data_IF_281559466604
#
_entry.id   IF_281559466604
#
_cell.length_a   1.000
_cell.length_b   1.000
_cell.length_c   1.000
_cell.angle_alpha   90.00
_cell.angle_beta   90.00
_cell.angle_gamma   90.00
#
_symmetry.space_group_name_H-M   'P 1'
#
loop_
_entity.id
_entity.type
_entity.pdbx_description
1 polymer ?
#
# COMPACT_ATOMS: atom_id res chain seq x y z
N UNK A 1 12.18 16.14 14.91
CA UNK A 1 12.01 16.03 16.12
C UNK A 1 10.87 16.44 16.97
N UNK A 2 11.47 18.04 17.10
CA UNK A 2 10.43 19.52 17.71
C UNK A 2 9.58 19.79 16.60
N UNK A 3 9.31 19.85 15.13
CA UNK A 3 8.95 20.93 14.29
C UNK A 3 7.25 20.49 14.10
N UNK A 4 6.50 20.99 14.29
CA UNK A 4 5.28 20.23 13.69
C UNK A 4 4.67 19.80 12.64
N UNK A 5 3.56 18.79 12.54
CA UNK A 5 3.43 18.06 11.14
C UNK A 5 2.88 19.38 10.31
N UNK A 6 1.88 19.84 10.68
CA UNK A 6 1.34 20.92 9.62
C UNK A 6 2.62 21.67 9.25
N UNK A 7 3.63 22.17 9.44
CA UNK A 7 5.13 23.16 9.25
C UNK A 7 6.33 22.25 8.36
N UNK A 8 5.57 20.73 7.98
CA UNK A 8 6.46 20.01 6.86
C UNK A 8 5.54 20.27 5.66
N UNK A 9 7.03 19.95 4.45
CA UNK A 9 7.17 19.53 3.33
C UNK A 9 6.08 18.49 2.92
N UNK A 10 5.36 18.12 1.44
CA UNK A 10 4.67 17.43 1.43
C UNK A 10 5.57 15.91 1.19
N UNK A 11 6.85 16.04 0.78
CA UNK A 11 7.46 14.40 1.09
C UNK A 11 7.75 14.46 2.55
N UNK A 12 8.11 15.51 3.27
CA UNK A 12 8.08 15.39 4.71
C UNK A 12 6.98 14.72 5.03
N UNK A 13 5.88 15.32 5.38
CA UNK A 13 4.26 14.54 5.57
C UNK A 13 4.73 13.21 5.14
N UNK A 14 4.63 12.85 4.00
CA UNK A 14 4.58 11.35 3.62
C UNK A 14 5.66 10.62 4.17
N UNK A 15 6.96 10.90 4.37
CA UNK A 15 7.87 10.35 5.28
C UNK A 15 7.62 10.47 6.64
N UNK A 16 6.42 11.12 7.51
CA UNK A 16 6.36 10.93 8.85
C UNK A 16 5.36 9.84 8.46
N UNK A 17 4.42 9.77 7.79
CA UNK A 17 3.32 8.83 7.28
C UNK A 17 3.67 8.07 7.29
N UNK A 18 4.22 7.35 6.72
CA UNK A 18 4.99 6.28 6.51
C UNK A 18 6.16 5.68 7.72
N UNK A 19 6.47 6.09 8.60
CA UNK A 19 6.96 6.42 9.86
C UNK A 19 5.77 5.80 10.73
N UNK A 20 4.65 6.40 10.90
CA UNK A 20 3.76 5.55 11.36
C UNK A 20 2.90 4.83 11.34
N UNK A 21 3.20 3.94 9.78
CA UNK A 21 2.46 3.09 9.78
C UNK A 21 3.79 1.96 9.75
N UNK A 22 5.04 2.19 10.01
CA UNK A 22 5.91 0.80 9.96
C UNK A 22 6.28 0.99 11.71
N UNK A 23 5.46 2.07 12.90
CA UNK A 23 6.34 1.53 14.26
C UNK A 23 5.74 0.63 14.68
N UNK A 24 4.47 -0.25 14.12
CA UNK A 24 4.85 -1.72 15.03
C UNK A 24 5.57 -2.47 14.34
N UNK A 25 6.33 -2.41 13.44
CA UNK A 25 6.65 -3.77 12.19
C UNK A 25 5.60 -4.54 11.60
N UNK A 26 4.92 -4.06 10.55
CA UNK A 26 3.73 -4.82 10.13
C UNK A 26 4.71 -6.21 8.74
N UNK A 27 3.79 -6.86 8.79
CA UNK A 27 4.33 -7.65 7.48
C UNK A 27 3.90 -7.65 6.57
N UNK A 28 2.58 -6.59 6.38
CA UNK A 28 2.34 -5.92 5.33
C UNK A 28 2.27 -4.33 5.15
N UNK A 29 2.59 -3.97 4.10
CA UNK A 29 2.20 -2.25 3.92
C UNK A 29 1.38 -1.73 3.05
N UNK A 30 0.33 -1.30 3.21
CA UNK A 30 -0.41 -0.75 2.39
C UNK A 30 -0.59 1.19 1.87
N UNK A 31 -0.12 1.33 0.88
CA UNK A 31 -0.11 2.38 0.36
C UNK A 31 -1.12 3.25 -0.58
N UNK A 32 -2.12 3.88 -0.02
CA UNK A 32 -3.30 4.51 -1.19
C UNK A 32 -2.74 5.91 -1.70
N UNK A 33 -2.51 5.57 -2.99
CA UNK A 33 -2.05 6.71 -3.78
C UNK A 33 -0.87 7.28 -2.96
N UNK A 34 0.19 7.07 -2.74
CA UNK A 34 1.07 7.77 -1.42
C UNK A 34 1.58 8.77 -1.73
N UNK A 35 2.01 9.05 -3.29
CA UNK A 35 3.01 9.94 -4.08
C UNK A 35 1.77 11.21 -4.22
N UNK A 36 0.79 11.09 -4.64
CA UNK A 36 -0.18 12.28 -5.13
C UNK A 36 0.20 13.60 -4.27
N UNK A 37 0.58 14.74 -5.21
CA UNK A 37 0.75 16.00 -4.88
C UNK A 37 2.25 16.00 -4.25
N UNK A 38 3.15 15.10 -4.66
CA UNK A 38 4.70 15.32 -3.89
C UNK A 38 5.28 15.39 -5.32
N UNK A 39 6.40 16.35 -5.03
CA UNK A 39 7.41 16.43 -6.27
C UNK A 39 8.16 15.72 -6.78
N UNK A 40 8.54 15.35 -7.71
CA UNK A 40 9.12 14.76 -8.38
C UNK A 40 10.18 14.14 -8.04
N UNK A 41 11.21 14.79 -7.04
CA UNK A 41 12.44 14.65 -6.49
C UNK A 41 11.98 13.28 -5.33
N UNK A 42 11.49 13.90 -4.61
CA UNK A 42 10.82 13.64 -3.00
C UNK A 42 9.79 12.03 -3.45
N UNK A 43 9.43 11.88 -4.11
CA UNK A 43 8.73 10.60 -5.15
C UNK A 43 9.37 9.73 -5.27
N UNK A 44 10.30 10.13 -6.51
CA UNK A 44 11.91 9.37 -5.97
C UNK A 44 11.99 8.39 -4.96
N UNK A 45 12.78 9.52 -4.13
CA UNK A 45 13.23 8.72 -2.80
C UNK A 45 12.23 7.97 -2.06
N UNK A 46 10.84 8.19 -1.98
CA UNK A 46 9.83 7.44 -1.35
C UNK A 46 9.65 6.08 -1.73
N UNK A 47 9.71 6.30 -3.47
CA UNK A 47 10.40 4.59 -3.81
C UNK A 47 11.44 3.96 -3.88
N UNK A 48 12.60 4.85 -3.60
CA UNK A 48 13.68 3.92 -2.84
C UNK A 48 13.76 3.58 -1.54
N UNK A 49 12.93 3.94 -0.73
CA UNK A 49 12.64 3.68 0.52
C UNK A 49 12.03 2.29 0.51
N UNK A 50 10.94 2.35 -0.34
CA UNK A 50 10.04 0.83 0.04
C UNK A 50 10.37 -0.02 -0.67
N UNK A 51 11.50 0.19 -1.76
CA UNK A 51 12.33 -0.79 -2.08
C UNK A 51 13.34 -1.78 -1.02
N UNK A 52 14.25 -0.29 -0.60
CA UNK A 52 14.55 -1.13 0.88
C UNK A 52 13.69 -1.54 1.92
N UNK A 53 12.84 -1.31 2.13
CA UNK A 53 11.79 -1.82 2.79
C UNK A 53 11.47 -3.39 2.51
N UNK A 54 11.15 -3.56 1.27
CA UNK A 54 11.04 -4.89 0.24
C UNK A 54 12.27 -5.67 0.98
N UNK A 55 13.40 -4.97 1.11
CA UNK A 55 15.10 -6.01 0.79
C UNK A 55 14.75 -6.65 2.25
N UNK A 56 14.08 -6.01 3.23
CA UNK A 56 13.90 -6.20 4.67
C UNK A 56 12.67 -7.57 5.07
N UNK A 57 12.23 -7.59 3.99
CA UNK A 57 11.20 -8.98 3.62
C UNK A 57 9.78 -8.50 3.82
N UNK A 58 9.41 -6.89 3.72
CA UNK A 58 7.76 -6.17 4.03
C UNK A 58 7.56 -6.22 2.65
N UNK A 59 6.15 -6.93 3.00
CA UNK A 59 5.68 -6.75 1.51
C UNK A 59 4.55 -5.54 1.18
N UNK A 60 4.51 -5.10 0.54
CA UNK A 60 4.14 -3.84 0.05
C UNK A 60 2.81 -3.84 -1.19
N UNK A 61 1.85 -3.53 -0.53
CA UNK A 61 0.83 -3.03 -1.89
C UNK A 61 0.28 -1.79 -2.10
N UNK A 62 1.03 -0.88 -3.41
CA UNK A 62 0.64 0.35 -3.75
C UNK A 62 -0.36 0.71 -4.64
N UNK A 63 -1.50 1.22 -5.00
CA UNK A 63 -2.16 2.01 -5.32
C UNK A 63 -1.93 3.16 -6.04
N UNK A 64 -1.45 3.42 -7.56
CA UNK A 64 -1.54 4.14 -8.07
C UNK A 64 -1.64 4.52 -9.60
N UNK A 65 -2.47 6.03 -10.09
CA UNK A 65 -3.08 5.93 -11.16
C UNK A 65 -1.55 6.25 -12.32
N UNK A 66 -0.95 6.53 -11.63
CA UNK A 66 0.96 6.77 -12.20
C UNK A 66 2.14 5.38 -12.84
N UNK A 67 1.90 5.60 -14.29
CA UNK A 67 2.51 4.56 -14.82
C UNK A 67 4.47 4.05 -14.38
N UNK A 68 4.69 5.44 -14.33
CA UNK A 68 6.22 5.53 -14.35
C UNK A 68 5.89 4.89 -12.15
N UNK A 69 5.50 5.19 -11.68
CA UNK A 69 5.21 4.12 -10.41
C UNK A 69 5.13 2.84 -9.80
N UNK A 70 3.70 2.72 -11.08
CA UNK A 70 3.55 1.09 -11.46
C UNK A 70 4.77 0.42 -12.03
N UNK A 71 5.96 1.12 -12.85
CA UNK A 71 7.24 0.28 -12.81
C UNK A 71 7.91 -0.12 -12.14
N UNK A 72 8.02 0.42 -10.93
CA UNK A 72 8.76 0.68 -9.60
C UNK A 72 8.01 -0.98 -8.67
N UNK A 73 7.23 -1.12 -9.13
CA UNK A 73 7.02 -2.57 -8.79
C UNK A 73 7.05 -3.80 -9.08
N UNK A 74 7.17 -4.97 -8.45
CA UNK A 74 7.23 -6.15 -9.13
C UNK A 74 6.54 -6.87 -10.00
N UNK A 75 5.06 -6.76 -9.56
CA UNK A 75 3.79 -7.51 -10.45
C UNK A 75 3.16 -5.93 -10.43
N UNK A 76 2.18 -6.18 -10.95
CA UNK A 76 1.13 -4.80 -11.48
C UNK A 76 -0.18 -5.61 -11.69
N UNK A 77 -1.59 -5.26 -11.00
CA UNK A 77 -2.84 -5.50 -11.24
C UNK A 77 -3.61 -4.35 -11.74
N UNK A 78 -3.58 -4.10 -13.58
CA UNK A 78 -4.36 -3.41 -13.75
C UNK A 78 -5.85 -3.42 -13.50
N UNK A 79 -6.54 -2.30 -12.84
CA UNK A 79 -7.78 -2.16 -12.83
C UNK A 79 -8.64 -1.22 -13.49
N UNK A 80 -9.60 -1.54 -14.24
CA UNK A 80 -10.94 -0.99 -14.91
C UNK A 80 -12.13 -1.14 -14.80
N UNK A 81 -13.17 0.03 -14.06
CA UNK A 81 -14.24 -0.29 -13.85
C UNK A 81 -14.88 -1.99 -12.83
N UNK A 82 -13.95 -1.40 -11.94
CA UNK A 82 -13.81 -2.87 -10.82
C UNK A 82 -13.01 -3.94 -11.01
N UNK A 83 -12.82 -3.86 -12.38
CA UNK A 83 -12.48 -5.57 -12.51
C UNK A 83 -10.73 -5.43 -12.80
N UNK A 84 -10.40 -6.61 -12.47
CA UNK A 84 -9.28 -6.66 -12.64
C UNK A 84 -8.88 -7.02 -13.96
N UNK A 85 -8.21 -6.30 -15.42
CA UNK A 85 -7.71 -6.69 -16.71
C UNK A 85 -6.37 -7.51 -16.94
N UNK A 86 -5.39 -7.78 -16.33
CA UNK A 86 -4.39 -8.74 -16.19
C UNK A 86 -3.69 -7.96 -14.69
N UNK A 87 -2.60 -9.25 -14.46
CA UNK A 87 -1.81 -9.31 -13.80
C UNK A 87 -0.65 -9.84 -14.32
N UNK A 88 0.54 -9.29 -14.16
CA UNK A 88 1.65 -9.34 -15.01
C UNK A 88 3.19 -8.63 -14.12
N UNK A 89 4.06 -8.90 -14.49
CA UNK A 89 5.43 -7.55 -14.56
C UNK A 89 4.77 -6.14 -15.13
N UNK A 90 4.96 -5.53 -15.03
CA UNK A 90 5.08 -3.47 -15.66
C UNK A 90 5.07 -3.92 -17.32
N UNK A 91 5.85 -4.28 -17.63
CA UNK A 91 6.67 -4.63 -18.64
C UNK A 91 5.42 -4.97 -20.10
N UNK A 92 4.99 -6.72 -18.96
CA UNK A 92 4.25 -7.08 -20.11
C UNK A 92 2.69 -6.45 -19.73
N UNK A 93 1.90 -5.78 -18.48
CA UNK A 93 1.01 -5.15 -18.67
C UNK A 93 0.98 -3.89 -19.72
N UNK A 94 1.54 -3.05 -19.77
CA UNK A 94 2.16 -2.07 -20.19
C UNK A 94 2.11 -2.59 -21.96
N UNK A 95 2.42 -3.31 -22.49
CA UNK A 95 2.19 -3.90 -23.98
C UNK A 95 1.22 -4.54 -24.04
N UNK A 96 0.31 -5.56 -22.86
CA UNK A 96 -1.08 -5.98 -23.82
C UNK A 96 -1.68 -4.94 -23.64
N UNK A 97 -1.97 -3.56 -22.92
CA UNK A 97 -2.59 -2.50 -22.73
C UNK A 97 -2.36 -1.10 -22.85
N UNK A 98 -1.52 -1.64 -24.03
CA UNK A 98 -0.49 -0.39 -24.64
C UNK A 98 -1.55 0.49 -25.20
N UNK A 99 -2.66 0.00 -25.88
CA UNK A 99 -4.05 1.40 -26.36
C UNK A 99 -4.69 1.91 -25.29
N UNK A 100 -4.73 1.48 -24.02
CA UNK A 100 -5.70 2.22 -23.10
C UNK A 100 -4.70 2.44 -22.12
N UNK A 101 -3.35 2.27 -21.95
CA UNK A 101 -2.40 3.05 -20.99
C UNK A 101 -1.12 3.72 -21.65
N UNK A 102 -0.87 3.59 -22.97
CA UNK A 102 0.52 4.23 -23.29
C UNK A 102 1.05 3.86 -24.50
N UNK A 103 1.13 4.71 -25.81
CA UNK A 103 2.32 4.00 -27.04
C UNK A 103 3.45 4.10 -26.36
N UNK A 104 3.96 3.59 -25.92
CA UNK A 104 5.59 3.49 -26.06
C UNK A 104 6.64 2.11 -24.97
N UNK A 105 7.15 1.06 -25.21
CA UNK A 105 7.65 0.49 -24.17
C UNK A 105 8.95 0.30 -23.81
N UNK A 106 9.52 -0.61 -22.96
CA UNK A 106 10.91 -0.59 -21.96
C UNK A 106 10.11 -2.43 -21.64
N UNK A 107 11.09 -3.38 -22.12
CA UNK A 107 11.23 -4.54 -21.07
C UNK A 107 12.20 -4.40 -20.38
N UNK A 108 11.81 -5.55 -19.38
CA UNK A 108 12.81 -6.49 -18.16
C UNK A 108 12.17 -7.71 -17.74
N UNK A 109 12.72 -8.83 -17.73
CA UNK A 109 12.66 -10.20 -17.42
C UNK A 109 13.14 -10.45 -15.78
N UNK A 110 12.23 -11.21 -15.24
CA UNK A 110 12.61 -11.82 -13.91
C UNK A 110 11.67 -13.20 -14.02
N UNK A 111 12.41 -14.10 -13.34
CA UNK A 111 11.78 -15.71 -13.13
C UNK A 111 11.02 -15.62 -11.54
N UNK A 112 10.49 -16.85 -11.48
CA UNK A 112 10.04 -17.23 -10.27
C UNK A 112 10.65 -18.84 -9.85
N UNK A 113 10.71 -18.17 -8.32
CA UNK A 113 10.96 -19.72 -7.64
C UNK A 113 10.45 -19.64 -6.18
N UNK A 114 9.52 -20.15 -5.24
CA UNK A 114 9.32 -20.78 -4.25
C UNK A 114 8.12 -19.30 -3.52
N UNK A 115 6.71 -20.24 -3.21
CA UNK A 115 5.85 -19.38 -2.90
C UNK A 115 5.53 -19.57 -1.69
N UNK A 116 5.35 -18.90 -0.46
CA UNK A 116 4.45 -18.21 0.58
C UNK A 116 3.59 -17.00 -0.15
N UNK A 117 2.88 -17.15 0.21
CA UNK A 117 1.28 -16.08 -0.62
C UNK A 117 1.41 -15.29 1.01
N UNK A 118 1.48 -13.82 1.46
CA UNK A 118 0.58 -13.73 1.99
C UNK A 118 -0.61 -12.61 2.17
N UNK A 119 -0.76 -12.62 0.67
CA UNK A 119 -2.47 -11.82 0.31
C UNK A 119 -2.80 -12.86 -0.37
N UNK A 120 -4.39 -13.98 -0.04
CA UNK A 120 -5.02 -14.11 -1.47
C UNK A 120 -6.65 -14.08 -1.52
N UNK A 121 -6.76 -13.75 -2.21
CA UNK A 121 -8.12 -13.35 -2.72
C UNK A 121 -8.44 -14.05 -4.07
N UNK A 122 -9.92 -14.03 -3.62
CA UNK A 122 -11.15 -14.94 -4.49
C UNK A 122 -12.22 -14.42 -4.60
N UNK A 123 -12.86 -13.89 -5.82
CA UNK A 123 -14.14 -13.42 -6.03
C UNK A 123 -14.38 -12.09 -5.40
N UNK A 124 -13.56 -11.35 -5.03
CA UNK A 124 -14.08 -10.42 -3.92
C UNK A 124 -14.58 -8.75 -4.52
N UNK A 125 -15.38 -8.92 -3.94
CA UNK A 125 -16.48 -7.86 -4.67
C UNK A 125 -16.77 -6.91 -3.55
N UNK A 126 -17.45 -5.90 -3.88
CA UNK A 126 -18.07 -5.09 -3.59
C UNK A 126 -18.73 -3.98 -3.68
N UNK A 127 -20.97 -4.14 -3.63
CA UNK A 127 -21.28 -3.28 -3.93
C UNK A 127 -21.63 -2.05 -2.95
N UNK A 128 -22.42 -1.00 -3.74
CA UNK A 128 -23.00 -0.04 -2.68
C UNK A 128 -24.53 0.36 -3.50
N UNK A 129 -24.93 -0.62 -3.20
CA UNK A 129 -26.35 -0.50 -3.36
C UNK A 129 -26.45 -0.96 -5.41
N UNK A 130 -26.97 -0.12 -6.12
CA UNK A 130 -27.04 -0.82 -7.26
C UNK A 130 -25.35 -0.51 -8.33
N UNK A 131 -24.36 0.11 -7.46
CA UNK A 131 -23.61 0.19 -7.93
C UNK A 131 -22.85 -0.58 -7.47
N UNK A 132 -21.51 -1.92 -8.18
CA UNK A 132 -20.63 -2.17 -8.47
C UNK A 132 -19.07 -1.81 -8.22
N UNK A 133 -18.16 -1.64 -7.23
CA UNK A 133 -17.02 -0.55 -7.05
C UNK A 133 -16.24 -1.68 -7.64
N UNK A 134 -16.23 -2.53 -6.61
CA UNK A 134 -15.14 -4.17 -6.91
C UNK A 134 -15.92 -5.19 -7.87
N UNK A 135 -15.44 -5.49 -9.00
CA UNK A 135 -16.19 -6.91 -9.17
C UNK A 135 -15.73 -8.07 -9.31
N UNK A 136 -15.75 -9.10 -8.44
CA UNK A 136 -15.29 -10.59 -8.52
C UNK A 136 -13.72 -10.27 -8.77
N UNK A 137 -12.47 -9.77 -7.97
CA UNK A 137 -10.94 -9.60 -8.14
C UNK A 137 -10.83 -10.74 -7.61
N UNK A 138 -9.79 -11.53 -8.01
CA UNK A 138 -8.73 -12.31 -8.04
C UNK A 138 -7.39 -12.35 -7.99
N UNK A 139 -6.42 -12.25 -7.02
CA UNK A 139 -4.93 -12.55 -7.40
C UNK A 139 -4.22 -12.48 -5.52
N UNK A 140 -2.94 -13.31 -6.01
CA UNK A 140 -2.37 -13.73 -5.01
C UNK A 140 -1.12 -12.71 -5.13
N UNK A 141 -0.53 -12.53 -3.63
CA UNK A 141 0.41 -11.94 -3.28
C UNK A 141 1.68 -12.43 -2.57
N UNK A 142 2.94 -12.62 -2.71
CA UNK A 142 3.76 -13.03 -2.47
C UNK A 142 4.46 -12.31 -1.25
N UNK A 143 5.14 -12.81 -0.39
CA UNK A 143 6.36 -12.45 0.44
C UNK A 143 7.14 -11.34 0.03
N UNK A 144 7.36 -10.67 1.07
CA UNK A 144 8.53 -9.36 0.24
C UNK A 144 8.74 -8.92 -1.12
N UNK A 145 7.11 -9.41 -1.56
CA UNK A 145 6.84 -8.54 -3.11
C UNK A 145 5.95 -7.19 -2.51
N UNK A 146 6.58 -6.67 -4.08
CA UNK A 146 5.77 -4.73 -4.17
C UNK A 146 5.37 -4.88 -5.32
N UNK A 147 3.48 -4.96 -5.28
CA UNK A 147 2.42 -5.03 -5.94
C UNK A 147 1.33 -4.04 -5.89
N UNK A 148 1.38 -3.32 -7.57
CA UNK A 148 1.01 -2.48 -7.39
C UNK A 148 -0.45 -2.51 -7.84
N UNK A 149 -1.76 -1.80 -7.84
CA UNK A 149 -2.62 -2.00 -8.13
C UNK A 149 -2.74 -0.37 -9.57
N UNK A 150 -2.24 -0.87 -10.53
CA UNK A 150 -2.51 0.53 -11.52
C UNK A 150 -4.23 0.66 -12.30
N UNK A 151 -4.90 1.66 -12.11
CA UNK A 151 -5.36 1.85 -12.79
C UNK A 151 -6.38 3.77 -12.66
N UNK A 152 -6.79 4.29 -13.76
CA UNK A 152 -7.69 5.37 -13.46
C UNK A 152 -8.10 5.90 -11.92
N UNK A 153 -8.34 7.59 -11.31
CA UNK A 153 -9.02 7.69 -10.33
C UNK A 153 -10.97 6.98 -10.62
N UNK A 154 -11.37 6.28 -9.54
CA UNK A 154 -12.64 5.59 -9.65
C UNK A 154 -12.57 4.16 -10.10
N UNK A 155 -11.39 3.57 -10.17
CA UNK A 155 -11.33 2.18 -11.12
C UNK A 155 -11.45 1.18 -9.83
N UNK A 156 -12.06 1.13 -8.73
CA UNK A 156 -11.59 0.32 -7.71
C UNK A 156 -10.85 0.34 -6.52
N UNK A 157 -9.53 1.18 -6.94
CA UNK A 157 -8.34 0.94 -6.31
C UNK A 157 -8.39 0.82 -4.86
N UNK A 158 -9.15 2.03 -4.28
CA UNK A 158 -9.45 2.45 -2.70
C UNK A 158 -10.48 1.61 -2.38
N UNK A 159 -11.17 1.10 -2.67
CA UNK A 159 -12.38 -0.13 -2.48
C UNK A 159 -11.86 -1.02 -2.13
N UNK A 160 -10.94 -1.78 -3.06
CA UNK A 160 -10.12 -3.13 -3.23
C UNK A 160 -9.09 -2.85 -1.62
N UNK A 161 -8.66 -1.78 -1.46
CA UNK A 161 -7.69 -1.68 -0.22
C UNK A 161 -8.09 -2.32 0.85
N UNK A 162 -9.56 -0.75 0.94
CA UNK A 162 -10.22 -1.07 2.41
C UNK A 162 -11.23 -2.25 2.52
N UNK A 163 -11.06 -2.90 1.65
CA UNK A 163 -11.39 -4.41 2.02
C UNK A 163 -10.56 -5.10 2.57
N UNK A 164 -9.12 -5.44 1.79
CA UNK A 164 -8.24 -6.03 2.21
C UNK A 164 -7.84 -5.81 3.54
N UNK A 165 -7.73 -4.80 4.33
CA UNK A 165 -7.18 -4.16 5.29
C UNK A 165 -8.42 -3.99 6.29
N UNK A 166 -9.26 -4.70 5.94
CA UNK A 166 -10.70 -4.96 6.71
C UNK A 166 -11.28 -3.80 7.60
N UNK A 167 -11.07 -2.81 6.76
CA UNK A 167 -11.62 -1.28 6.65
C UNK A 167 -13.17 -1.23 6.27
N UNK A 168 -13.48 -2.10 5.53
CA UNK A 168 -14.66 -2.40 4.79
C UNK A 168 -14.90 -4.06 4.66
N UNK A 169 -16.22 -4.21 4.86
CA UNK A 169 -16.74 -5.47 4.38
C UNK A 169 -16.76 -6.22 2.97
N UNK A 170 -16.28 -7.03 2.46
CA UNK A 170 -16.96 -7.39 0.95
C UNK A 170 -18.39 -7.88 1.20
N UNK A 171 -19.10 -8.16 -0.43
CA UNK A 171 -20.05 -7.80 -0.17
C UNK A 171 -20.02 -9.31 -0.63
N UNK A 172 -19.22 -9.45 -1.58
CA UNK A 172 -19.09 -11.34 -1.85
C UNK A 172 -17.57 -11.35 -2.02
N UNK A 173 -17.28 -13.15 -1.88
CA UNK A 173 -15.90 -13.57 -1.92
C UNK A 173 -15.21 -13.67 -0.53
N UNK A 174 -14.01 -13.99 -0.98
CA UNK A 174 -12.83 -14.53 0.27
C UNK A 174 -11.61 -13.65 0.36
N UNK A 175 -10.99 -13.30 1.00
CA UNK A 175 -9.95 -12.61 1.16
C UNK A 175 -9.09 -13.10 1.90
N UNK A 176 -7.29 -13.22 2.60
CA UNK A 176 -6.87 -13.47 3.50
C UNK A 176 -5.77 -12.67 3.47
N UNK A 177 -5.29 -12.15 4.69
CA UNK A 177 -4.09 -11.04 4.70
C UNK A 177 -3.51 -11.13 6.00
N UNK A 178 -1.94 -11.37 5.52
CA UNK A 178 -1.30 -12.04 6.71
C UNK A 178 -1.60 -13.12 7.64
N UNK A 179 -2.12 -13.85 6.93
CA UNK A 179 -2.97 -15.53 7.49
C UNK A 179 -4.18 -15.23 7.65
N UNK A 180 -4.68 -13.63 7.82
CA UNK A 180 -6.26 -13.77 8.58
C UNK A 180 -7.31 -13.32 7.71
N UNK A 181 -8.55 -13.96 7.99
CA UNK A 181 -9.50 -13.21 6.99
C UNK A 181 -9.75 -12.22 7.42
N UNK A 182 -9.98 -11.42 6.36
CA UNK A 182 -10.35 -10.02 6.39
C UNK A 182 -12.33 -9.66 6.57
N UNK A 183 -13.09 -10.11 6.89
CA UNK A 183 -14.41 -10.36 6.76
C UNK A 183 -14.85 -10.57 8.49
N UNK A 184 -13.94 -12.02 8.87
CA UNK A 184 -14.38 -12.49 10.22
C UNK A 184 -13.16 -11.99 11.04
N UNK A 185 -12.07 -11.99 10.96
CA UNK A 185 -10.61 -11.33 11.69
C UNK A 185 -9.97 -10.05 11.06
N UNK A 186 -11.22 -9.19 11.22
CA UNK A 186 -10.58 -7.71 10.66
C UNK A 186 -9.54 -6.83 11.53
N UNK A 187 -9.56 -7.40 12.92
CA UNK A 187 -8.69 -6.61 14.11
C UNK A 187 -7.58 -7.27 13.83
N UNK A 188 -7.31 -8.47 13.74
CA UNK A 188 -6.04 -9.16 13.77
C UNK A 188 -5.20 -8.95 12.47
N UNK A 189 -5.94 -8.57 11.04
CA UNK A 189 -5.47 -8.13 9.90
C UNK A 189 -4.97 -6.59 10.41
N UNK A 190 -5.54 -5.98 10.64
CA UNK A 190 -5.08 -4.59 11.28
C UNK A 190 -3.77 -4.35 12.07
N UNK A 191 -4.07 -5.49 13.23
CA UNK A 191 -2.61 -5.39 13.84
C UNK A 191 -1.35 -5.81 13.22
N UNK A 192 -1.34 -6.25 11.97
CA UNK A 192 -0.21 -6.82 11.15
C UNK A 192 0.09 -6.15 9.73
N UNK A 193 -0.63 -4.84 10.14
CA UNK A 193 -0.49 -4.31 8.58
C UNK A 193 -0.37 -2.86 9.21
N UNK A 194 0.58 -2.27 7.79
CA UNK A 194 1.06 -0.83 8.03
C UNK A 194 -0.16 0.05 7.03
N UNK A 195 -1.27 0.89 7.47
CA UNK A 195 -1.88 1.50 6.44
C UNK A 195 -1.40 3.00 5.97
N UNK A 196 -1.30 3.55 5.28
CA UNK A 196 -0.99 4.95 4.60
C UNK A 196 -1.94 5.15 3.59
N UNK A 197 -2.85 5.91 3.57
CA UNK A 197 -4.37 6.60 3.01
C UNK A 197 -3.99 7.70 2.38
N UNK A 198 -4.48 7.88 0.91
CA UNK A 198 -4.14 8.81 0.59
C UNK A 198 -3.98 10.44 0.27
N UNK A 199 -4.87 10.82 1.66
CA UNK A 199 -4.79 11.75 2.76
C UNK A 199 -3.91 10.96 3.66
N UNK A 200 -2.95 11.88 4.08
CA UNK A 200 -2.26 11.41 5.44
C UNK A 200 -2.99 11.52 6.30
N UNK A 201 -2.94 10.66 7.34
CA UNK A 201 -3.80 10.51 8.29
C UNK A 201 -3.25 11.20 9.59
N UNK A 202 -2.49 12.58 9.50
CA UNK A 202 -1.55 12.76 10.49
C UNK A 202 -2.19 14.22 11.43
N UNK A 203 -1.69 14.14 12.70
CA UNK A 203 -1.90 15.60 13.17
C UNK A 203 -1.10 16.47 12.87
N UNK A 204 -2.12 17.35 12.48
CA UNK A 204 -1.12 19.02 12.21
C UNK A 204 -0.39 19.62 12.90
N UNK A 205 -1.14 19.56 13.88
CA UNK A 205 -1.00 20.95 15.78
C UNK A 205 0.16 19.74 15.85
N UNK A 206 0.06 18.20 15.62
CA UNK A 206 1.38 17.70 16.59
C UNK A 206 2.53 17.63 15.77
N UNK A 207 3.69 17.60 16.80
CA UNK A 207 4.87 17.50 16.63
C UNK A 207 4.86 15.97 16.05
N UNK A 208 6.86 15.81 15.19
CA UNK A 208 7.21 14.53 14.30
C UNK A 208 6.69 13.26 15.50
N UNK A 209 7.39 13.78 16.08
CA UNK A 209 7.34 12.51 17.77
C UNK A 209 6.41 12.22 18.25
N UNK A 210 5.16 13.85 18.09
CA UNK A 210 4.04 13.24 19.06
C UNK A 210 3.50 12.35 17.83
N UNK A 211 3.10 12.62 16.94
CA UNK A 211 2.05 11.94 15.99
C UNK A 211 2.92 10.16 15.75
N UNK A 212 4.35 10.21 15.90
CA UNK A 212 5.06 8.58 15.94
C UNK A 212 4.03 8.34 17.06
N UNK A 213 4.33 8.40 17.98
CA UNK A 213 4.11 7.82 19.41
C UNK A 213 2.34 8.09 19.96
N UNK A 214 1.51 8.72 19.07
CA UNK A 214 0.13 8.47 19.09
C UNK A 214 -0.30 7.16 18.15
N UNK A 215 0.49 7.20 17.37
CA UNK A 215 0.26 6.01 16.30
C UNK A 215 1.17 4.63 16.57
N UNK A 216 1.81 4.96 17.56
CA UNK A 216 2.43 3.55 18.55
C UNK A 216 0.89 3.40 19.32
N UNK A 217 0.61 4.31 20.68
CA UNK A 217 -0.28 3.86 21.33
C UNK A 217 -1.25 3.43 20.78
N UNK A 218 -1.70 3.55 20.00
CA UNK A 218 -3.37 3.07 19.11
C UNK A 218 -2.21 1.16 18.58
N UNK A 219 -1.27 1.28 18.37
CA UNK A 219 -0.54 -0.70 18.44
C UNK A 219 -0.50 -1.18 19.50
N UNK A 220 -0.60 -0.56 20.41
CA UNK A 220 -0.14 -1.02 21.99
C UNK A 220 0.94 -1.45 22.05
N UNK A 221 1.84 -0.30 21.47
CA UNK A 221 3.40 -0.58 21.70
C UNK A 221 3.56 0.15 23.11
N UNK A 222 4.36 -0.75 24.21
CA UNK A 222 4.65 -0.78 25.08
C UNK A 222 5.41 1.21 25.12
N UNK A 223 5.32 1.64 25.98
CA UNK A 223 6.09 2.94 26.65
C UNK A 223 7.37 3.49 26.02
N UNK A 224 8.43 2.61 27.05
CA UNK A 224 9.80 2.18 26.87
C UNK A 224 10.25 1.50 25.27
N UNK A 225 9.50 1.17 24.70
CA UNK A 225 9.63 0.86 22.92
C UNK A 225 9.50 1.89 22.39
N UNK A 226 8.40 2.90 22.41
CA UNK A 226 8.43 3.78 21.08
C UNK A 226 9.52 4.88 21.27
N UNK A 227 10.36 5.30 22.32
CA UNK A 227 11.15 6.13 21.41
C UNK A 227 12.56 5.42 20.93
N UNK A 228 13.01 4.18 21.58
CA UNK A 228 13.94 3.47 20.96
C UNK A 228 13.41 2.81 19.08
N UNK A 229 12.95 2.78 18.96
CA UNK A 229 11.69 2.66 17.51
C UNK A 229 11.67 3.82 16.57
N UNK A 230 11.15 5.01 17.57
CA UNK A 230 11.11 5.87 16.58
C UNK A 230 12.23 6.28 16.02
N UNK A 231 13.63 6.54 17.00
CA UNK A 231 14.92 6.75 16.62
C UNK A 231 15.59 6.26 15.44
N UNK A 232 15.11 4.55 15.81
CA UNK A 232 15.66 3.71 14.45
C UNK A 232 14.80 4.44 13.46
N UNK A 233 13.12 4.72 12.97
CA UNK A 233 12.88 4.34 12.26
C UNK A 233 13.33 5.99 11.60
N UNK A 234 13.75 6.97 12.24
CA UNK A 234 13.87 8.30 11.81
C UNK A 234 15.37 8.44 11.18
N UNK A 235 15.93 7.22 11.66
CA UNK A 235 17.66 7.40 10.90
C UNK A 235 16.92 6.49 9.32
N UNK A 236 16.73 5.65 9.46
CA UNK A 236 16.30 5.27 7.75
C UNK A 236 15.49 5.87 7.41
N UNK A 237 14.61 6.71 7.52
CA UNK A 237 13.89 7.54 6.49
C UNK A 237 14.35 8.94 6.46
#
# INVERSE_FOLDING_TARGET
RNRRAGALSGGMKQKLALSCALIHKPDVLFLDEPTTGVDPVSRKEFWEMLRRLREQGITIIASTPIIDEACQCDRIAFINEGRIRGIDTPDRILKQFADILCPAGLMHEKADNCESYVIEVDGLTKRFGSFTAVDHISFKVRQGEIFGFLGANGAGKTTAMRMLTGLSHPTEGKARVAGFNVATRSEDVKRNIGYMSQKFSLYEDLKVWENIRLFAGIYGIPEPEIAPRTDELLLRL
#
